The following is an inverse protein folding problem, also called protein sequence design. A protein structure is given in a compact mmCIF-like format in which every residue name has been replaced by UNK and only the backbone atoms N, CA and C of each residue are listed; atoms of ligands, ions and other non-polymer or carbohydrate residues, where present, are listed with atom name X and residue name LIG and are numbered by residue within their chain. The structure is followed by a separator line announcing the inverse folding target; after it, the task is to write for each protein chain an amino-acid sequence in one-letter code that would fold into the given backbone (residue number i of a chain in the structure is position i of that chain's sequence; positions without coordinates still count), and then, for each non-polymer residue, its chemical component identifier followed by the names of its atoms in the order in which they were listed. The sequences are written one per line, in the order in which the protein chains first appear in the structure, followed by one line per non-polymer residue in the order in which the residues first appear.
data_IF_819445621562
#
_entry.id   IF_819445621562
#
_cell.length_a   1.000
_cell.length_b   1.000
_cell.length_c   1.000
_cell.angle_alpha   90.00
_cell.angle_beta   90.00
_cell.angle_gamma   90.00
#
_symmetry.space_group_name_H-M   'P 1'
#
loop_
_entity.id
_entity.type
_entity.pdbx_description
1 polymer ?
#
# COMPACT_ATOMS: atom_id res chain seq x y z
N UNK A 1 15.10 22.13 -3.83
CA UNK A 1 14.34 20.72 -3.62
C UNK A 1 12.58 21.57 -3.27
N UNK A 2 11.64 20.93 -4.07
CA UNK A 2 10.53 22.15 -3.48
C UNK A 2 10.15 21.74 -2.01
N UNK A 3 9.38 22.44 -1.60
CA UNK A 3 8.77 22.40 0.51
C UNK A 3 8.06 21.36 0.16
N UNK A 4 7.49 20.73 -0.84
CA UNK A 4 7.00 19.62 -0.70
C UNK A 4 7.56 17.92 -1.02
N UNK A 5 8.33 17.90 -2.01
CA UNK A 5 8.99 17.18 -2.24
C UNK A 5 10.13 16.65 -0.33
N UNK A 6 10.71 18.12 0.19
CA UNK A 6 11.32 17.38 1.11
C UNK A 6 10.25 17.28 2.38
N UNK A 7 9.09 17.46 2.20
CA UNK A 7 8.27 16.54 3.50
C UNK A 7 7.62 15.13 2.85
N UNK A 8 7.52 15.28 1.81
CA UNK A 8 7.59 13.70 1.02
C UNK A 8 8.69 12.62 1.12
N UNK A 9 9.47 13.36 1.15
CA UNK A 9 11.16 12.85 1.74
C UNK A 9 11.44 12.20 3.23
N UNK A 10 10.75 13.52 3.78
CA UNK A 10 11.15 13.21 5.23
C UNK A 10 9.86 12.41 5.70
N UNK A 11 8.41 12.00 5.12
CA UNK A 11 7.36 10.86 5.48
C UNK A 11 8.15 9.56 5.37
N UNK A 12 8.98 9.19 4.14
CA UNK A 12 9.44 8.27 3.91
C UNK A 12 10.59 7.83 4.85
N UNK A 13 11.36 8.41 5.38
CA UNK A 13 11.98 8.67 6.49
C UNK A 13 11.23 8.20 7.23
N UNK A 14 10.52 8.16 7.67
CA UNK A 14 9.75 8.14 9.10
C UNK A 14 9.21 7.06 8.74
N UNK A 15 8.72 6.37 7.87
CA UNK A 15 8.24 5.52 8.12
C UNK A 15 9.19 4.26 7.81
N UNK A 16 10.03 4.43 7.31
CA UNK A 16 11.39 3.94 7.51
C UNK A 16 11.76 3.56 8.74
N UNK A 17 11.57 4.20 9.44
CA UNK A 17 12.61 4.22 10.78
C UNK A 17 11.32 3.29 11.48
N UNK A 18 9.81 3.95 11.36
CA UNK A 18 8.59 2.67 12.54
C UNK A 18 8.68 1.31 11.46
N UNK A 19 9.66 0.78 10.25
CA UNK A 19 9.48 -0.68 10.64
C UNK A 19 10.77 -1.46 10.79
N UNK A 20 11.89 -0.42 11.19
CA UNK A 20 13.07 -0.75 11.59
C UNK A 20 12.69 -1.80 12.32
N UNK A 21 13.29 -3.15 12.68
CA UNK A 21 13.15 -4.43 13.31
C UNK A 21 11.85 -5.04 13.16
N UNK A 22 10.84 -4.97 12.49
CA UNK A 22 9.44 -5.73 12.26
C UNK A 22 9.86 -7.30 11.09
N UNK A 23 9.93 -7.93 12.40
CA UNK A 23 10.25 -9.54 12.06
C UNK A 23 9.05 -9.69 11.54
N UNK A 24 8.28 -10.50 10.32
CA UNK A 24 7.12 -11.00 9.98
C UNK A 24 7.12 -12.01 9.82
N UNK A 25 6.27 -13.28 10.20
CA UNK A 25 6.85 -15.00 9.97
C UNK A 25 6.30 -15.11 8.32
N UNK A 26 6.52 -15.48 7.68
CA UNK A 26 5.99 -16.01 6.66
C UNK A 26 4.98 -16.77 6.71
N UNK A 27 4.76 -17.66 7.53
CA UNK A 27 3.85 -18.49 8.06
C UNK A 27 2.31 -17.96 8.67
N UNK A 28 2.32 -16.47 8.96
CA UNK A 28 1.09 -15.06 9.74
C UNK A 28 0.92 -14.91 8.52
N UNK A 29 -0.64 -15.11 8.58
CA UNK A 29 -2.12 -14.20 7.89
C UNK A 29 -1.22 -12.50 7.72
N UNK A 30 -0.59 -12.37 8.19
CA UNK A 30 -0.03 -10.81 8.40
C UNK A 30 1.14 -10.09 7.09
N UNK A 31 1.48 -12.12 6.50
CA UNK A 31 2.97 -11.76 5.86
C UNK A 31 1.95 -10.78 4.57
N UNK A 32 0.83 -11.21 4.14
CA UNK A 32 -0.02 -10.34 2.69
C UNK A 32 -0.30 -9.40 2.80
N UNK A 33 -0.94 -8.44 4.26
CA UNK A 33 -0.77 -7.51 4.42
C UNK A 33 0.49 -7.01 4.29
N UNK A 34 0.87 -6.91 4.78
CA UNK A 34 2.98 -6.28 5.02
C UNK A 34 3.27 -6.05 3.54
N UNK A 35 3.22 -7.48 2.39
CA UNK A 35 4.12 -7.45 1.19
C UNK A 35 3.34 -6.02 0.34
N UNK A 36 2.01 -5.69 0.48
CA UNK A 36 1.30 -4.73 0.20
C UNK A 36 1.48 -3.53 0.91
N UNK A 37 1.55 -3.46 1.99
CA UNK A 37 2.11 -2.25 2.84
C UNK A 37 3.92 -2.06 2.30
N UNK A 38 4.98 -2.70 2.11
CA UNK A 38 5.80 -2.89 1.80
C UNK A 38 5.90 -2.76 0.32
N UNK A 39 5.17 -2.47 -0.61
CA UNK A 39 4.65 -2.16 -2.01
C UNK A 39 4.81 -0.87 -1.95
N UNK A 40 3.34 0.01 -1.19
CA UNK A 40 3.78 0.69 -0.90
C UNK A 40 4.69 2.01 -0.89
N UNK A 41 5.45 1.58 0.24
CA UNK A 41 6.75 2.64 0.65
C UNK A 41 7.47 2.30 -0.03
N UNK A 42 8.05 1.40 -0.96
CA UNK A 42 8.71 1.41 -1.96
C UNK A 42 8.33 2.29 -3.45
N UNK A 43 7.30 2.30 -3.88
CA UNK A 43 6.79 2.67 -4.89
C UNK A 43 6.79 4.28 -4.19
N UNK A 44 5.97 4.66 -3.13
CA UNK A 44 6.37 5.82 -2.46
C UNK A 44 7.97 6.60 -2.20
N UNK A 45 8.60 5.93 -2.31
CA UNK A 45 10.01 6.26 -2.53
C UNK A 45 10.37 6.85 -3.87
N UNK A 46 9.94 5.57 -4.60
CA UNK A 46 10.56 5.84 -6.19
C UNK A 46 9.73 7.16 -6.63
N UNK A 47 8.66 7.48 -6.78
CA UNK A 47 7.84 8.55 -6.86
C UNK A 47 8.95 9.76 -6.34
N UNK A 48 9.46 9.66 -5.29
CA UNK A 48 9.97 10.82 -5.12
C UNK A 48 11.23 10.83 -5.66
N UNK A 49 12.07 10.03 -5.85
CA UNK A 49 13.49 10.10 -6.27
C UNK A 49 13.12 10.43 -8.17
N UNK A 50 12.07 10.08 -8.69
CA UNK A 50 11.87 10.17 -10.06
C UNK A 50 11.34 11.32 -10.39
N UNK A 51 10.50 11.77 -9.75
CA UNK A 51 10.32 13.57 -9.67
C UNK A 51 11.43 14.57 -9.22
N UNK A 52 12.33 13.82 -8.41
CA UNK A 52 13.29 14.76 -8.00
C UNK A 52 14.49 14.92 -9.91
N UNK A 53 14.17 13.60 -10.47
CA UNK A 53 15.07 13.63 -11.37
C UNK A 53 14.25 13.66 -12.78
N UNK A 54 13.11 14.43 -12.44
CA UNK A 54 12.13 15.48 -13.39
C UNK A 54 11.59 14.31 -14.11
N UNK A 55 11.67 12.95 -14.08
CA UNK A 55 10.92 11.77 -14.83
C UNK A 55 9.66 11.52 -14.29
N UNK A 56 8.77 12.78 -14.77
CA UNK A 56 7.70 12.45 -14.18
C UNK A 56 6.35 11.36 -14.63
N UNK A 57 6.46 10.72 -16.15
CA UNK A 57 5.94 10.48 -16.54
C UNK A 57 6.14 8.98 -15.74
N UNK A 58 7.17 8.30 -15.20
CA UNK A 58 7.75 7.40 -14.99
C UNK A 58 6.98 7.48 -13.09
N UNK A 59 6.72 8.35 -12.53
CA UNK A 59 6.53 9.03 -11.23
C UNK A 59 5.26 8.85 -11.14
N UNK A 60 3.86 9.30 -12.01
CA UNK A 60 3.14 9.17 -12.25
C UNK A 60 2.51 7.83 -12.39
N UNK A 61 2.83 7.19 -13.15
CA UNK A 61 2.52 5.38 -13.59
C UNK A 61 2.77 4.42 -12.46
N UNK A 62 3.22 5.20 -11.34
CA UNK A 62 3.50 4.41 -9.81
C UNK A 62 2.58 4.70 -9.09
N UNK A 63 1.52 5.76 -9.37
CA UNK A 63 0.64 6.29 -8.25
C UNK A 63 -0.47 5.40 -8.04
N UNK A 64 -0.79 4.01 -9.76
CA UNK A 64 -2.30 3.81 -9.41
C UNK A 64 -1.63 2.69 -8.87
N UNK A 65 -0.28 2.22 -8.74
CA UNK A 65 0.04 0.64 -8.38
C UNK A 65 0.02 0.91 -6.93
N UNK A 66 0.60 1.91 -6.27
CA UNK A 66 0.84 2.18 -4.85
C UNK A 66 -0.75 2.27 -4.16
N UNK A 67 -1.57 3.45 -5.04
CA UNK A 67 -2.95 2.82 -4.47
C UNK A 67 -3.95 1.71 -4.02
N UNK A 68 -3.42 0.61 -5.50
CA UNK A 68 -4.05 -0.45 -5.54
C UNK A 68 -3.40 -1.44 -4.16
N UNK A 69 -2.00 -1.01 -4.13
CA UNK A 69 -1.54 -1.93 -2.96
C UNK A 69 -2.14 -1.44 -1.95
N UNK A 70 -2.05 0.37 -1.30
CA UNK A 70 -2.70 0.56 -0.13
C UNK A 70 -4.14 0.22 0.16
N UNK A 71 -5.37 0.05 -0.64
CA UNK A 71 -6.43 -1.02 -0.78
C UNK A 71 -6.46 -2.15 -0.21
N UNK A 72 -5.35 -2.93 -0.68
CA UNK A 72 -5.05 -4.02 -0.73
C UNK A 72 -4.83 -4.64 0.79
N UNK A 73 -4.26 -3.57 1.13
CA UNK A 73 -3.41 -3.85 2.51
C UNK A 73 -4.03 -3.81 3.44
N UNK A 74 -4.85 -2.77 3.23
CA UNK A 74 -5.96 -2.48 4.36
C UNK A 74 -7.02 -3.30 4.20
N UNK A 75 -7.41 -3.97 3.20
CA UNK A 75 -8.97 -4.75 3.06
C UNK A 75 -8.06 -6.45 3.78
N UNK A 76 -6.70 -6.80 3.26
CA UNK A 76 -6.32 -7.84 4.19
C UNK A 76 -6.50 -7.98 5.58
N UNK A 77 -5.73 -6.47 5.71
CA UNK A 77 -5.97 -6.24 6.99
C UNK A 77 -7.20 -6.38 8.00
N UNK A 78 -8.06 -5.85 7.44
CA UNK A 78 -9.21 -5.40 7.96
C UNK A 78 -10.61 -6.29 7.73
N UNK A 79 -10.92 -6.80 6.49
CA UNK A 79 -11.68 -7.38 6.07
C UNK A 79 -12.06 -8.83 5.39
N UNK A 80 -10.92 -8.63 5.29
CA UNK A 80 -10.37 -10.74 4.40
C UNK A 80 -10.91 -11.47 5.22
N UNK A 81 -11.42 -12.50 4.91
CA UNK A 81 -11.56 -14.04 5.66
C UNK A 81 -10.39 -14.92 4.86
N UNK A 82 -10.17 -16.31 5.76
CA UNK A 82 -9.20 -17.24 5.30
C UNK A 82 -9.24 -17.72 4.23
N UNK A 83 -10.58 -17.70 3.62
CA UNK A 83 -10.66 -18.13 2.00
C UNK A 83 -10.35 -16.91 0.17
N UNK A 84 -10.29 -15.36 1.46
CA UNK A 84 -9.33 -14.68 0.59
C UNK A 84 -7.74 -14.71 0.41
N UNK A 85 -7.54 -15.20 1.69
CA UNK A 85 -6.01 -15.20 1.72
C UNK A 85 -5.35 -17.07 0.75
N UNK A 86 -6.08 -18.10 0.80
CA UNK A 86 -6.31 -18.93 0.11
C UNK A 86 -6.38 -18.72 -1.38
N UNK A 87 -7.37 -17.54 -1.77
CA UNK A 87 -7.56 -16.89 -2.99
C UNK A 87 -6.43 -16.41 -3.72
N UNK A 88 -5.58 -15.53 -2.63
CA UNK A 88 -4.55 -14.96 -3.34
C UNK A 88 -3.25 -16.14 -3.34
N UNK A 89 -3.19 -17.03 -2.74
CA UNK A 89 -1.73 -17.75 -2.49
C UNK A 89 -1.91 -18.44 -4.37
N UNK A 90 -3.63 -18.74 -4.50
CA UNK A 90 -3.62 -19.46 -5.94
C UNK A 90 -3.68 -18.59 -7.12
N UNK A 91 -3.83 -17.86 -6.87
CA UNK A 91 -3.63 -16.65 -7.98
C UNK A 91 -5.23 -16.24 -8.68
N UNK A 92 -6.31 -16.53 -7.71
CA UNK A 92 -7.70 -16.21 -7.68
C UNK A 92 -8.52 -15.13 -7.14
N UNK A 93 -7.18 -14.69 -6.50
CA UNK A 93 -8.57 -13.15 -5.60
C UNK A 93 -8.78 -12.07 -6.80
N UNK A 94 -10.26 -12.07 -7.21
CA UNK A 94 -10.19 -10.89 -8.07
C UNK A 94 -11.30 -10.08 -7.94
N UNK A 95 -11.19 -9.94 -6.40
CA UNK A 95 -12.39 -8.83 -5.64
C UNK A 95 -11.89 -7.35 -6.52
N UNK A 96 -12.82 -6.37 -6.78
CA UNK A 96 -12.38 -5.40 -7.31
C UNK A 96 -12.02 -4.38 -6.75
N UNK A 97 -11.24 -2.64 -6.94
CA UNK A 97 -10.99 -1.94 -6.53
C UNK A 97 -12.14 -1.29 -5.30
N UNK A 98 -13.05 -1.19 -6.31
CA UNK A 98 -14.27 -0.05 -5.82
C UNK A 98 -15.14 -1.78 -4.91
N UNK A 99 -15.01 -2.38 -4.51
CA UNK A 99 -15.62 -3.46 -3.83
C UNK A 99 -14.83 -3.38 -2.63
N UNK A 100 -13.83 -3.27 -2.43
CA UNK A 100 -12.84 -2.77 -1.24
C UNK A 100 -12.69 -2.13 -0.54
N UNK A 101 -12.68 -0.51 -1.22
CA UNK A 101 -13.13 0.32 -0.61
C UNK A 101 -14.56 0.49 0.30
N UNK A 102 -15.29 0.48 -0.27
CA UNK A 102 -16.92 0.59 0.38
C UNK A 102 -16.43 -0.70 1.31
N UNK A 103 -16.03 -1.48 1.15
CA UNK A 103 -16.01 -2.61 2.80
C UNK A 103 -15.23 -1.73 3.50
N UNK A 104 -14.03 -1.37 3.45
CA UNK A 104 -13.24 -0.44 3.79
C UNK A 104 -14.04 0.66 5.02
N UNK A 105 -14.59 1.54 4.35
CA UNK A 105 -15.29 2.90 5.04
C UNK A 105 -16.46 1.72 5.42
N UNK A 106 -17.22 0.49 5.45
CA UNK A 106 -18.33 -0.39 6.35
C UNK A 106 -17.69 -0.25 7.89
N UNK A 107 -16.14 -0.69 7.45
CA UNK A 107 -15.55 -1.50 8.64
C UNK A 107 -15.33 -0.32 9.67
N UNK A 108 -14.53 0.53 8.88
CA UNK A 108 -13.50 1.73 9.66
C UNK A 108 -14.36 3.12 9.42
N UNK A 109 -15.53 3.15 9.34
CA UNK A 109 -15.88 4.57 9.44
C UNK A 109 -15.13 5.56 8.33
N UNK A 110 -14.20 5.10 7.61
CA UNK A 110 -13.02 5.88 6.29
C UNK A 110 -14.18 6.60 5.54
N UNK A 111 -13.44 7.41 4.90
CA UNK A 111 -14.16 8.53 3.70
C UNK A 111 -13.43 8.00 2.57
N UNK A 112 -12.90 6.87 2.05
CA UNK A 112 -12.17 6.34 0.91
C UNK A 112 -12.46 6.63 -0.31
N UNK A 113 -14.08 6.43 -0.61
CA UNK A 113 -15.42 6.79 -1.60
C UNK A 113 -15.79 7.95 -1.65
N UNK A 114 -15.15 9.17 -1.05
CA UNK A 114 -15.26 10.84 -0.97
C UNK A 114 -14.54 11.87 -1.47
#
# INVERSE_FOLDING_TARGET
MSVDIEKAYQLSVDINKCHEGLEISVDDDKFFPSLFHSTVIEHHRSIILLVERKLYSSACTLLRPLFEAYVKGLWFTHCAEDKDFVALRKDKFNKTLGVMVSEIDSVKGSQLNN
#
